data_IF_896127263253
#
_entry.id   IF_896127263253
#
_cell.length_a   1.000
_cell.length_b   1.000
_cell.length_c   1.000
_cell.angle_alpha   90.00
_cell.angle_beta   90.00
_cell.angle_gamma   90.00
#
_symmetry.space_group_name_H-M   'P 1'
#
loop_
_entity.id
_entity.type
_entity.pdbx_description
1 polymer ?
#
# COMPACT_ATOMS: atom_id res chain seq x y z
N UNK A 1 -51.16 -47.86 -27.14
CA UNK A 1 -50.75 -46.45 -26.56
C UNK A 1 -49.29 -46.01 -27.43
N UNK A 2 -49.22 -45.05 -28.44
CA UNK A 2 -47.87 -45.22 -28.69
C UNK A 2 -47.06 -43.93 -28.11
N UNK A 3 -46.01 -44.36 -27.64
CA UNK A 3 -45.07 -43.69 -26.73
C UNK A 3 -44.22 -42.99 -28.05
N UNK A 4 -44.62 -41.96 -28.09
CA UNK A 4 -43.53 -40.69 -28.74
C UNK A 4 -42.55 -40.35 -27.91
N UNK A 5 -41.51 -40.81 -28.40
CA UNK A 5 -39.88 -40.23 -27.97
C UNK A 5 -39.64 -39.30 -28.53
N UNK A 6 -39.45 -37.96 -28.08
CA UNK A 6 -39.40 -36.58 -29.08
C UNK A 6 -37.85 -36.88 -29.49
N UNK A 7 -37.55 -36.68 -30.84
CA UNK A 7 -36.41 -36.33 -31.93
C UNK A 7 -35.60 -35.50 -30.85
N UNK A 8 -34.23 -35.95 -30.36
CA UNK A 8 -33.25 -35.33 -30.39
C UNK A 8 -32.69 -34.28 -31.21
N UNK A 9 -33.34 -32.61 -30.72
CA UNK A 9 -32.94 -31.56 -31.54
C UNK A 9 -31.22 -32.09 -32.08
N UNK A 10 -30.89 -32.50 -33.18
CA UNK A 10 -29.34 -32.21 -33.90
C UNK A 10 -28.73 -30.77 -33.16
N UNK A 11 -28.14 -30.59 -32.37
CA UNK A 11 -27.32 -29.93 -31.62
C UNK A 11 -26.14 -29.58 -33.24
N UNK A 12 -26.19 -28.35 -33.74
CA UNK A 12 -25.84 -27.36 -34.76
C UNK A 12 -24.33 -27.66 -34.38
N UNK A 13 -23.33 -28.10 -34.85
CA UNK A 13 -22.07 -27.60 -34.67
C UNK A 13 -21.31 -26.32 -34.54
N UNK A 14 -20.93 -26.20 -33.65
CA UNK A 14 -20.42 -24.48 -33.53
C UNK A 14 -19.74 -24.54 -34.86
N UNK A 15 -19.87 -23.21 -34.78
CA UNK A 15 -19.65 -22.23 -36.41
C UNK A 15 -18.08 -21.61 -35.95
N UNK A 16 -17.77 -21.51 -37.32
CA UNK A 16 -15.89 -21.57 -36.75
C UNK A 16 -15.80 -20.31 -35.92
N UNK A 17 -16.62 -18.93 -36.30
CA UNK A 17 -16.48 -17.70 -35.01
C UNK A 17 -16.68 -18.18 -33.86
N UNK A 18 -17.16 -19.03 -33.26
CA UNK A 18 -18.15 -19.33 -31.93
C UNK A 18 -16.58 -20.23 -31.45
N UNK A 19 -15.67 -21.23 -32.02
CA UNK A 19 -14.52 -22.01 -31.69
C UNK A 19 -13.30 -21.01 -31.82
N UNK A 20 -13.49 -19.88 -32.60
CA UNK A 20 -12.02 -19.04 -32.39
C UNK A 20 -12.28 -18.33 -31.35
N UNK A 21 -13.71 -17.81 -30.53
CA UNK A 21 -13.80 -16.90 -29.37
C UNK A 21 -13.93 -17.62 -28.66
N UNK A 22 -14.00 -19.37 -28.58
CA UNK A 22 -14.16 -20.54 -27.69
C UNK A 22 -11.94 -20.47 -27.05
N UNK A 23 -11.32 -20.75 -28.39
CA UNK A 23 -10.03 -20.91 -28.27
C UNK A 23 -9.37 -19.13 -28.01
N UNK A 24 -9.86 -18.40 -28.21
CA UNK A 24 -9.47 -16.47 -27.74
C UNK A 24 -10.09 -16.79 -26.07
N UNK A 25 -11.16 -16.95 -25.87
CA UNK A 25 -11.36 -16.98 -24.17
C UNK A 25 -10.76 -17.79 -23.28
N UNK A 26 -10.50 -18.82 -23.82
CA UNK A 26 -9.33 -20.20 -23.17
C UNK A 26 -8.01 -19.80 -23.06
N UNK A 27 -7.78 -19.18 -24.28
CA UNK A 27 -6.13 -18.50 -24.29
C UNK A 27 -6.52 -17.14 -23.60
N UNK A 28 -6.89 -16.13 -23.36
CA UNK A 28 -7.31 -14.91 -22.23
C UNK A 28 -7.42 -15.82 -20.95
N UNK A 29 -8.12 -16.98 -20.90
CA UNK A 29 -8.23 -17.34 -19.48
C UNK A 29 -7.34 -18.13 -19.20
N UNK A 30 -6.07 -18.68 -19.82
CA UNK A 30 -5.10 -19.50 -19.71
C UNK A 30 -3.90 -18.69 -19.27
N UNK A 31 -3.74 -17.23 -19.78
CA UNK A 31 -2.69 -16.18 -19.66
C UNK A 31 -3.32 -15.42 -18.68
N UNK A 32 -4.62 -15.27 -18.11
CA UNK A 32 -4.52 -14.73 -16.75
C UNK A 32 -4.20 -15.56 -15.58
N UNK A 33 -4.48 -17.18 -15.39
CA UNK A 33 -4.04 -17.91 -14.70
C UNK A 33 -2.66 -18.20 -14.90
N UNK A 34 -1.71 -17.90 -15.92
CA UNK A 34 -0.27 -17.83 -15.79
C UNK A 34 0.34 -16.73 -14.86
N UNK A 35 1.59 -16.85 -14.33
CA UNK A 35 2.23 -16.18 -13.91
C UNK A 35 2.80 -15.18 -14.78
N UNK A 36 2.88 -15.01 -16.32
CA UNK A 36 3.22 -14.17 -16.98
C UNK A 36 3.12 -12.94 -16.86
N UNK A 37 1.66 -12.19 -16.53
CA UNK A 37 1.42 -11.05 -16.33
C UNK A 37 1.75 -10.21 -14.77
N UNK A 38 2.34 -11.14 -14.23
CA UNK A 38 2.82 -10.90 -13.01
C UNK A 38 4.58 -10.46 -13.14
N UNK A 39 5.04 -11.34 -13.97
CA UNK A 39 6.87 -11.15 -14.40
C UNK A 39 6.63 -9.69 -15.39
N UNK A 40 5.76 -9.52 -15.95
CA UNK A 40 6.16 -8.33 -17.06
C UNK A 40 5.34 -7.30 -16.11
N UNK A 41 4.73 -7.37 -15.33
CA UNK A 41 4.66 -5.94 -14.39
C UNK A 41 6.01 -5.83 -13.49
N UNK A 42 6.58 -7.48 -12.98
CA UNK A 42 7.67 -7.02 -12.02
C UNK A 42 8.86 -6.77 -13.03
N UNK A 43 9.02 -7.01 -14.30
CA UNK A 43 10.15 -6.56 -14.87
C UNK A 43 9.85 -5.11 -15.08
N UNK A 44 8.96 -4.08 -15.68
CA UNK A 44 8.34 -2.75 -16.19
C UNK A 44 8.60 -1.95 -14.78
N UNK A 45 8.47 -2.99 -13.47
CA UNK A 45 8.90 -1.94 -12.08
C UNK A 45 10.62 -1.87 -12.04
N UNK A 46 10.89 -2.73 -12.03
CA UNK A 46 12.51 -3.41 -11.78
C UNK A 46 13.26 -2.65 -13.01
N UNK A 47 12.67 -2.21 -14.11
CA UNK A 47 13.71 -1.31 -15.57
C UNK A 47 12.85 -0.06 -14.96
N UNK A 48 12.13 0.57 -14.34
CA UNK A 48 11.44 1.80 -14.20
C UNK A 48 12.31 1.81 -12.71
N UNK A 49 12.61 1.36 -11.90
CA UNK A 49 13.11 1.18 -10.64
C UNK A 49 14.68 1.90 -11.23
N UNK A 50 15.65 0.92 -12.04
CA UNK A 50 16.65 1.12 -12.45
C UNK A 50 16.93 2.49 -12.98
N UNK A 51 16.18 2.77 -13.73
CA UNK A 51 16.26 3.99 -14.87
C UNK A 51 16.13 5.62 -13.80
N UNK A 52 15.38 5.35 -12.57
CA UNK A 52 15.44 6.01 -11.43
C UNK A 52 16.43 6.18 -10.77
N UNK A 53 16.78 5.39 -10.18
CA UNK A 53 18.57 5.11 -9.54
C UNK A 53 19.44 5.42 -10.61
N UNK A 54 19.42 5.54 -11.66
CA UNK A 54 20.96 5.50 -12.74
C UNK A 54 20.15 7.38 -12.69
N UNK A 55 19.00 7.76 -12.74
CA UNK A 55 18.82 9.31 -12.95
C UNK A 55 19.54 10.03 -11.79
N UNK A 56 19.48 9.15 -10.65
CA UNK A 56 20.53 9.66 -9.49
C UNK A 56 21.85 10.46 -9.72
N UNK A 57 22.46 10.31 -10.81
CA UNK A 57 23.58 9.94 -10.99
C UNK A 57 23.68 11.39 -11.99
N UNK A 58 24.32 11.86 -11.77
CA UNK A 58 23.89 13.46 -13.40
C UNK A 58 24.78 13.37 -14.57
N UNK A 59 25.19 11.95 -14.49
CA UNK A 59 25.40 11.48 -15.79
C UNK A 59 24.77 10.67 -17.05
N UNK A 60 23.70 10.41 -16.75
CA UNK A 60 22.57 10.54 -17.99
C UNK A 60 21.75 11.50 -18.32
N UNK A 61 21.06 10.83 -19.38
CA UNK A 61 19.69 11.66 -20.38
C UNK A 61 18.75 12.14 -19.38
N UNK A 62 18.37 13.62 -18.86
CA UNK A 62 17.35 14.09 -17.89
C UNK A 62 15.95 13.50 -17.61
N UNK A 63 15.45 13.01 -19.46
CA UNK A 63 14.33 12.39 -19.45
C UNK A 63 14.06 10.80 -18.67
N UNK A 64 15.39 10.48 -18.05
CA UNK A 64 15.21 8.93 -17.42
C UNK A 64 15.15 9.00 -16.91
N UNK A 65 14.41 9.68 -15.60
CA UNK A 65 13.61 9.95 -14.26
C UNK A 65 12.58 10.23 -14.60
N UNK A 66 11.72 10.94 -15.35
CA UNK A 66 10.73 11.09 -16.00
C UNK A 66 10.20 9.96 -15.84
N UNK A 67 10.56 9.17 -17.55
CA UNK A 67 10.29 8.13 -18.12
C UNK A 67 10.28 6.83 -16.83
N UNK A 68 11.28 6.59 -15.89
CA UNK A 68 11.02 5.49 -14.71
C UNK A 68 10.07 6.11 -13.83
N UNK A 69 10.04 6.76 -13.92
CA UNK A 69 8.60 7.96 -12.76
C UNK A 69 6.95 7.30 -13.25
N UNK A 70 6.78 7.63 -14.68
CA UNK A 70 5.87 7.11 -15.60
C UNK A 70 5.57 5.41 -15.59
N UNK A 71 6.85 5.22 -15.75
CA UNK A 71 6.76 3.38 -15.81
C UNK A 71 6.57 3.12 -13.98
N UNK A 72 6.57 3.17 -13.10
CA UNK A 72 6.64 2.95 -11.42
C UNK A 72 5.18 3.10 -11.53
N UNK A 73 4.65 4.58 -11.80
CA UNK A 73 3.53 4.98 -11.42
C UNK A 73 2.47 4.35 -12.27
N UNK A 74 2.48 3.74 -13.76
CA UNK A 74 1.51 3.36 -14.53
C UNK A 74 1.16 1.96 -14.33
N UNK A 75 3.14 0.99 -13.82
CA UNK A 75 2.86 -0.10 -13.06
C UNK A 75 1.80 -0.43 -11.93
N UNK A 76 2.12 0.61 -11.21
CA UNK A 76 1.71 0.39 -9.89
C UNK A 76 0.03 0.95 -9.60
N UNK A 77 -0.23 1.40 -10.51
CA UNK A 77 -1.75 1.78 -11.01
C UNK A 77 -2.65 0.57 -11.46
N UNK A 78 -2.02 -0.35 -12.57
CA UNK A 78 -2.08 -1.74 -12.83
C UNK A 78 -2.19 -2.37 -11.21
N UNK A 79 -1.20 -2.75 -10.74
CA UNK A 79 -0.87 -3.34 -9.75
C UNK A 79 -2.13 -3.19 -8.72
N UNK A 80 -2.75 -1.78 -8.67
CA UNK A 80 -3.70 -1.90 -7.37
C UNK A 80 -5.02 -2.08 -8.20
N UNK A 81 -5.15 -1.83 -9.72
CA UNK A 81 -6.16 -2.25 -10.01
C UNK A 81 -6.44 -3.69 -10.56
N UNK A 82 -5.47 -4.13 -10.04
CA UNK A 82 -5.82 -5.30 -10.96
C UNK A 82 -5.76 -6.12 -8.84
N UNK A 83 -5.15 -5.96 -8.23
CA UNK A 83 -5.50 -6.32 -6.85
C UNK A 83 -7.03 -6.51 -6.38
N UNK A 84 -7.26 -4.94 -6.23
CA UNK A 84 -8.77 -4.42 -5.99
C UNK A 84 -9.79 -5.44 -7.25
N UNK A 85 -9.81 -5.56 -8.22
CA UNK A 85 -10.44 -6.02 -8.95
C UNK A 85 -11.00 -5.56 -10.02
N UNK A 86 -10.43 -4.19 -10.21
CA UNK A 86 -10.98 -3.35 -11.37
C UNK A 86 -10.40 -3.35 -12.38
N UNK A 87 -10.38 -2.80 -13.88
CA UNK A 87 -9.59 -2.46 -15.22
C UNK A 87 -8.72 -2.13 -14.72
N UNK A 88 -7.58 -3.35 -14.98
CA UNK A 88 -6.17 -2.53 -14.88
C UNK A 88 -5.49 -2.00 -16.10
N UNK A 89 -5.61 -2.67 -17.17
CA UNK A 89 -5.33 -2.24 -18.47
C UNK A 89 -6.10 -0.71 -18.83
N UNK A 90 -7.25 -0.55 -18.40
CA UNK A 90 -7.71 0.86 -18.62
C UNK A 90 -7.15 2.03 -17.57
N UNK A 91 -6.97 1.79 -16.35
CA UNK A 91 -6.93 2.50 -15.66
C UNK A 91 -4.84 3.10 -15.69
N UNK A 92 -4.37 1.56 -16.36
CA UNK A 92 -2.65 1.98 -16.66
C UNK A 92 -2.61 2.48 -17.88
N UNK A 93 -3.54 2.22 -18.98
CA UNK A 93 -3.27 2.83 -20.72
C UNK A 93 -3.72 4.62 -20.17
N UNK A 94 -4.52 4.65 -19.06
CA UNK A 94 -4.68 6.72 -18.60
C UNK A 94 -3.44 6.98 -17.38
N UNK A 95 -3.15 6.13 -16.80
CA UNK A 95 -1.79 6.54 -15.99
C UNK A 95 -0.64 6.64 -16.89
N UNK A 96 -0.74 6.40 -18.04
CA UNK A 96 0.57 5.96 -18.77
C UNK A 96 0.52 7.39 -19.66
N UNK A 97 -0.86 7.78 -20.10
CA UNK A 97 -1.21 8.60 -20.95
C UNK A 97 -1.22 9.83 -20.52
N UNK A 98 -1.46 9.59 -19.03
CA UNK A 98 -1.47 11.16 -18.32
C UNK A 98 -0.17 11.49 -18.00
N UNK A 99 0.81 10.55 -17.36
CA UNK A 99 2.01 10.41 -16.95
C UNK A 99 3.35 10.97 -18.64
N UNK A 100 2.38 10.48 -19.43
CA UNK A 100 3.14 11.13 -20.57
C UNK A 100 2.99 12.54 -20.97
N UNK A 101 1.64 12.82 -20.94
CA UNK A 101 0.80 14.44 -20.84
C UNK A 101 1.64 15.39 -20.14
N UNK A 102 2.14 14.43 -18.83
CA UNK A 102 2.73 15.67 -18.04
C UNK A 102 4.51 15.80 -18.13
N UNK A 103 5.18 15.07 -18.58
CA UNK A 103 6.58 14.97 -19.42
C UNK A 103 6.58 15.84 -20.25
N UNK A 104 5.47 15.69 -21.25
CA UNK A 104 5.37 16.60 -22.50
C UNK A 104 4.94 18.25 -22.08
N UNK A 105 4.17 18.53 -21.43
CA UNK A 105 3.61 19.27 -21.19
C UNK A 105 4.61 20.21 -20.56
N UNK A 106 5.31 19.37 -19.67
CA UNK A 106 6.54 20.07 -18.60
C UNK A 106 5.67 21.24 -17.77
N UNK A 107 4.62 20.84 -17.73
CA UNK A 107 3.56 21.92 -16.32
C UNK A 107 4.30 21.88 -14.81
N UNK A 108 4.87 22.86 -14.22
CA UNK A 108 4.60 22.53 -12.80
C UNK A 108 3.79 21.96 -11.73
N UNK A 109 2.49 22.67 -12.61
CA UNK A 109 1.41 22.15 -11.86
C UNK A 109 0.62 20.34 -11.80
N UNK A 110 0.92 20.26 -13.41
CA UNK A 110 0.51 18.68 -13.71
C UNK A 110 1.67 17.66 -13.32
N UNK A 111 2.92 18.44 -12.97
CA UNK A 111 3.89 17.71 -12.72
C UNK A 111 4.17 17.11 -11.06
N UNK A 112 3.33 17.82 -9.85
CA UNK A 112 2.94 18.41 -8.68
C UNK A 112 1.68 17.38 -8.63
N UNK A 113 0.74 17.34 -9.05
CA UNK A 113 -0.63 16.82 -9.62
C UNK A 113 -0.31 14.77 -9.89
N UNK A 114 0.77 14.52 -10.53
CA UNK A 114 1.51 13.18 -10.82
C UNK A 114 2.09 12.59 -9.65
N UNK A 115 2.82 13.70 -8.98
CA UNK A 115 3.24 13.24 -8.04
C UNK A 115 3.05 12.75 -6.60
N UNK A 116 1.97 13.50 -6.61
CA UNK A 116 0.45 13.24 -5.14
C UNK A 116 0.25 11.98 -5.94
N UNK A 117 -0.18 11.52 -6.79
CA UNK A 117 -1.01 10.51 -7.44
C UNK A 117 -0.32 9.23 -7.21
N UNK A 118 1.24 9.44 -7.84
CA UNK A 118 1.66 8.67 -7.40
C UNK A 118 1.95 8.12 -6.19
N UNK A 119 2.46 8.94 -5.37
CA UNK A 119 2.43 8.83 -3.87
C UNK A 119 1.27 7.78 -3.41
N UNK A 120 -0.09 8.53 -3.65
CA UNK A 120 -0.88 7.92 -3.23
C UNK A 120 -1.39 6.75 -3.53
N UNK A 121 -0.91 5.90 -4.88
CA UNK A 121 -0.98 5.29 -5.46
C UNK A 121 0.02 4.00 -4.88
N UNK A 122 0.97 4.50 -4.74
CA UNK A 122 2.00 3.48 -3.70
C UNK A 122 1.80 3.29 -2.55
N UNK A 123 1.23 4.43 -1.60
CA UNK A 123 0.55 3.87 -0.26
C UNK A 123 -0.03 2.78 -0.59
N UNK A 124 -1.19 3.02 -1.00
CA UNK A 124 -2.66 2.41 -0.96
C UNK A 124 -2.35 1.19 -2.02
N UNK A 125 -1.69 0.70 -2.55
CA UNK A 125 -0.72 -0.49 -2.99
C UNK A 125 0.10 -1.59 -2.32
N UNK A 126 0.82 -0.78 -1.48
CA UNK A 126 1.81 -0.83 -0.71
C UNK A 126 0.59 -1.88 0.61
N UNK A 127 -0.54 -1.24 1.03
CA UNK A 127 -1.68 -1.55 1.75
C UNK A 127 -2.10 -3.36 1.12
N UNK A 128 -2.72 -2.84 0.33
CA UNK A 128 -3.40 -3.60 -0.76
C UNK A 128 -2.60 -5.12 -1.30
N UNK A 129 -1.25 -4.76 -0.89
CA UNK A 129 -0.56 -5.89 -1.08
C UNK A 129 0.01 -7.10 -0.31
N UNK A 130 -0.24 -6.65 1.10
CA UNK A 130 -0.03 -7.15 2.40
C UNK A 130 -1.29 -8.42 2.33
N UNK A 131 -0.56 -9.52 2.92
CA UNK A 131 -1.53 -10.92 2.76
C UNK A 131 -1.55 -11.23 4.29
N UNK A 132 -2.62 -12.34 4.48
CA UNK A 132 -2.75 -12.22 6.00
C UNK A 132 -1.79 -13.14 6.32
N UNK A 133 -1.43 -12.92 7.59
CA UNK A 133 -0.66 -13.40 8.70
C UNK A 133 -0.89 -14.00 10.12
N UNK A 134 -0.74 -15.38 10.03
CA UNK A 134 -1.07 -16.15 11.00
C UNK A 134 0.60 -15.45 12.19
N UNK A 135 1.50 -15.96 11.72
CA UNK A 135 2.82 -15.53 12.57
C UNK A 135 3.45 -14.23 12.65
N UNK A 136 3.42 -13.31 13.74
CA UNK A 136 4.31 -12.25 13.97
C UNK A 136 5.37 -12.05 12.88
N UNK A 137 6.22 -13.28 12.36
CA UNK A 137 7.62 -12.95 11.80
C UNK A 137 6.64 -12.61 10.58
N UNK A 138 5.50 -13.46 10.08
CA UNK A 138 4.94 -13.21 8.70
C UNK A 138 4.16 -11.87 8.32
N UNK A 139 3.80 -11.31 9.57
CA UNK A 139 3.57 -10.08 9.44
C UNK A 139 5.00 -8.52 9.65
N UNK A 140 5.62 -9.19 9.97
CA UNK A 140 6.95 -8.43 9.96
C UNK A 140 7.30 -8.36 8.61
N UNK A 141 7.40 -9.46 7.90
CA UNK A 141 7.52 -9.86 6.36
C UNK A 141 6.49 -8.80 5.41
N UNK A 142 5.34 -8.90 5.75
CA UNK A 142 4.21 -8.15 4.88
C UNK A 142 4.02 -6.60 5.44
N UNK A 143 4.83 -6.20 6.48
CA UNK A 143 4.57 -4.84 6.58
C UNK A 143 6.30 -4.62 5.88
N UNK A 144 7.45 -5.43 6.09
CA UNK A 144 8.62 -4.98 4.60
C UNK A 144 7.96 -4.73 3.55
N UNK A 145 7.38 -6.00 2.95
CA UNK A 145 6.76 -5.22 1.30
C UNK A 145 6.22 -3.72 1.42
N UNK A 146 5.48 -4.08 2.66
CA UNK A 146 4.50 -2.81 2.02
C UNK A 146 5.26 -1.48 2.06
N UNK A 147 6.12 -1.38 2.78
CA UNK A 147 7.72 -0.28 3.19
C UNK A 147 8.85 -0.51 1.50
N UNK A 148 8.66 -1.62 0.98
CA UNK A 148 9.16 -1.57 -0.17
C UNK A 148 8.43 -1.07 -1.40
N UNK A 149 7.47 -1.30 -1.45
CA UNK A 149 6.38 -0.56 -2.16
C UNK A 149 6.89 0.42 -2.09
N UNK A 150 6.09 1.40 -1.08
CA UNK A 150 6.05 2.81 -0.82
C UNK A 150 7.68 3.31 -1.45
N UNK A 151 8.76 2.51 -0.62
CA UNK A 151 10.10 3.44 -1.08
C UNK A 151 10.07 3.68 -2.33
N UNK A 152 10.15 2.36 -3.11
CA UNK A 152 10.04 2.53 -4.52
C UNK A 152 9.18 3.67 -5.18
N UNK A 153 7.78 3.36 -4.44
CA UNK A 153 6.98 4.99 -4.91
C UNK A 153 7.93 6.20 -4.81
N UNK A 154 8.65 6.09 -3.94
CA UNK A 154 9.40 7.71 -3.45
C UNK A 154 9.87 8.13 -4.58
N UNK A 155 10.74 6.77 -5.06
CA UNK A 155 11.73 7.27 -5.97
C UNK A 155 10.82 7.89 -7.19
N UNK A 156 9.93 7.24 -7.79
CA UNK A 156 9.04 7.20 -8.49
C UNK A 156 8.35 9.16 -8.28
N UNK A 157 8.28 9.57 -7.03
CA UNK A 157 7.69 10.86 -6.58
C UNK A 157 8.57 11.30 -6.84
N UNK A 158 9.61 11.30 -6.43
CA UNK A 158 10.42 12.56 -6.74
C UNK A 158 10.98 12.44 -8.41
N UNK A 159 10.74 11.58 -9.28
CA UNK A 159 11.20 11.41 -10.46
C UNK A 159 10.47 11.99 -11.63
N UNK A 160 9.02 12.69 -11.19
CA UNK A 160 8.17 13.79 -11.75
C UNK A 160 9.03 15.57 -11.15
N UNK A 161 10.03 15.60 -10.34
CA UNK A 161 10.80 16.62 -9.91
C UNK A 161 9.46 17.83 -9.57
N UNK A 162 8.55 17.70 -8.59
CA UNK A 162 7.62 18.40 -8.22
C UNK A 162 7.98 19.13 -7.31
N UNK A 163 6.87 21.00 -7.63
CA UNK A 163 7.34 22.21 -7.21
C UNK A 163 6.36 21.98 -5.84
N UNK A 164 6.88 21.85 -4.51
CA UNK A 164 5.99 21.76 -3.55
C UNK A 164 6.44 22.51 -2.13
N UNK A 165 4.94 22.97 -1.56
CA UNK A 165 4.99 23.11 0.00
C UNK A 165 5.64 21.73 0.82
N UNK A 166 6.19 21.35 1.56
CA UNK A 166 6.62 19.64 2.09
C UNK A 166 5.37 20.22 2.95
N UNK A 167 4.94 20.56 3.49
CA UNK A 167 3.49 20.45 4.53
C UNK A 167 2.71 19.80 4.02
N UNK A 168 2.45 20.90 3.03
CA UNK A 168 0.83 20.75 2.32
C UNK A 168 0.70 19.86 1.31
N UNK A 169 2.11 19.16 1.23
CA UNK A 169 2.35 18.49 0.23
C UNK A 169 1.99 16.51 0.61
N UNK A 170 2.41 16.62 2.40
CA UNK A 170 2.67 15.88 3.32
C UNK A 170 1.15 15.51 3.87
N UNK A 171 0.32 16.32 4.06
CA UNK A 171 -1.16 15.87 4.26
C UNK A 171 -2.04 15.95 3.04
N UNK A 172 -1.90 16.13 2.01
CA UNK A 172 -2.45 15.83 1.27
C UNK A 172 -2.42 14.39 0.34
N UNK A 173 -1.15 14.07 0.50
CA UNK A 173 -1.32 12.50 0.29
C UNK A 173 -1.62 11.57 1.23
N UNK A 174 -1.11 12.12 2.86
CA UNK A 174 -1.72 11.15 3.86
C UNK A 174 -2.98 11.46 3.55
N UNK A 175 -3.89 12.26 3.62
CA UNK A 175 -5.59 12.51 3.76
C UNK A 175 -6.03 11.74 2.37
N UNK A 176 -5.48 11.69 1.31
CA UNK A 176 -5.81 11.11 -0.17
C UNK A 176 -5.61 9.72 0.15
N UNK A 177 -4.36 9.15 0.58
CA UNK A 177 -4.12 7.95 0.96
C UNK A 177 -4.71 7.10 1.49
N UNK A 178 -5.35 7.53 2.08
CA UNK A 178 -6.24 7.43 3.89
C UNK A 178 -7.44 7.26 2.90
N UNK A 179 -7.87 7.94 2.43
CA UNK A 179 -9.33 8.05 1.66
C UNK A 179 -9.25 6.97 0.74
N UNK A 180 -8.53 6.62 -0.20
CA UNK A 180 -8.49 5.94 -1.07
C UNK A 180 -7.98 4.24 -0.46
N UNK A 181 -7.34 4.23 0.77
CA UNK A 181 -7.69 2.73 1.18
C UNK A 181 -8.65 2.43 2.30
N UNK A 182 -9.39 3.35 2.60
CA UNK A 182 -10.52 3.02 3.16
C UNK A 182 -11.84 3.11 2.38
N UNK A 183 -11.45 3.69 1.04
CA UNK A 183 -12.70 3.51 0.32
C UNK A 183 -11.91 1.68 -0.83
N UNK A 184 -10.84 1.50 -1.17
CA UNK A 184 -10.86 0.29 -1.28
C UNK A 184 -11.35 -0.39 -0.23
N UNK A 185 -10.88 -0.48 0.93
CA UNK A 185 -11.56 -1.61 2.32
C UNK A 185 -12.91 -1.72 2.56
N UNK A 186 -13.71 -0.56 2.39
CA UNK A 186 -15.47 -0.46 2.30
C UNK A 186 -15.73 -1.28 1.28
N UNK A 187 -15.12 -1.67 -0.27
CA UNK A 187 -15.57 -2.37 -1.14
C UNK A 187 -14.98 -3.91 -0.29
N UNK A 188 -13.61 -4.47 -0.35
CA UNK A 188 -13.24 -5.37 0.15
C UNK A 188 -13.98 -6.04 1.44
N UNK A 189 -14.49 -5.39 2.42
CA UNK A 189 -15.18 -5.58 3.14
C UNK A 189 -16.84 -5.67 3.64
N UNK A 190 -17.38 -5.47 2.42
CA UNK A 190 -18.65 -5.39 2.06
C UNK A 190 -19.67 -4.48 2.77
N UNK A 191 -18.86 -2.78 2.73
CA UNK A 191 -19.40 -1.79 3.41
C UNK A 191 -19.48 -1.86 5.11
N UNK A 192 -20.13 -0.65 5.95
CA UNK A 192 -20.69 -0.84 6.88
C UNK A 192 -20.72 -2.25 7.45
N UNK A 193 -21.49 -2.94 6.85
CA UNK A 193 -22.03 -4.04 7.55
C UNK A 193 -20.98 -5.21 8.22
N UNK A 194 -19.47 -5.21 7.61
CA UNK A 194 -18.22 -5.57 7.88
C UNK A 194 -17.09 -4.96 8.84
N UNK A 195 -17.41 -4.11 9.46
CA UNK A 195 -16.91 -3.58 10.39
C UNK A 195 -17.37 -4.07 11.66
N UNK A 196 -18.79 -4.68 12.41
CA UNK A 196 -18.87 -5.23 12.72
C UNK A 196 -18.06 -4.62 14.72
N UNK A 197 -18.25 -5.05 15.75
CA UNK A 197 -18.29 -4.35 16.90
C UNK A 197 -16.53 -3.73 17.00
N UNK A 198 -15.52 -4.88 16.74
CA UNK A 198 -14.23 -4.81 16.85
C UNK A 198 -13.44 -3.77 15.58
N UNK A 199 -14.23 -3.49 14.59
CA UNK A 199 -13.62 -3.21 13.26
C UNK A 199 -13.57 -1.82 13.68
N UNK A 200 -14.95 -1.48 13.88
CA UNK A 200 -15.69 0.01 14.90
C UNK A 200 -15.11 0.48 15.70
N UNK A 201 -14.36 -0.60 16.88
CA UNK A 201 -13.42 0.13 17.80
C UNK A 201 -11.96 0.32 17.27
N UNK A 202 -11.68 -0.86 16.48
CA UNK A 202 -10.18 -0.31 15.71
C UNK A 202 -10.23 0.64 15.16
N UNK A 203 -11.33 1.27 14.26
CA UNK A 203 -11.68 2.48 13.06
C UNK A 203 -11.66 3.64 14.38
N UNK A 204 -12.40 4.19 15.42
CA UNK A 204 -12.50 4.85 16.28
C UNK A 204 -10.98 5.10 17.19
N UNK A 205 -10.41 4.05 17.40
CA UNK A 205 -9.22 4.06 18.08
C UNK A 205 -7.83 4.47 17.23
N UNK A 206 -8.04 3.95 16.11
CA UNK A 206 -7.52 4.53 15.27
C UNK A 206 -7.29 6.24 14.41
N UNK A 207 -8.49 6.25 14.30
CA UNK A 207 -8.89 7.76 14.09
C UNK A 207 -8.53 8.57 14.94
N UNK A 208 -8.62 8.01 16.42
CA UNK A 208 -8.38 9.12 17.66
C UNK A 208 -6.39 9.10 17.35
N UNK A 209 -5.89 8.06 17.77
CA UNK A 209 -4.40 8.15 17.54
C UNK A 209 -3.89 9.13 16.83
N UNK A 210 -4.66 8.93 15.16
CA UNK A 210 -4.01 9.71 14.23
C UNK A 210 -4.36 11.41 14.62
N UNK A 211 -5.93 11.47 15.04
CA UNK A 211 -6.57 12.77 15.23
C UNK A 211 -5.61 13.76 16.38
N UNK A 212 -4.80 12.52 17.51
CA UNK A 212 -4.10 13.25 18.38
C UNK A 212 -3.10 13.11 18.08
N UNK A 213 -2.31 12.68 17.21
CA UNK A 213 -0.92 12.81 16.34
C UNK A 213 -0.43 13.72 16.00
N UNK A 214 -1.51 14.28 14.80
CA UNK A 214 -1.60 15.32 14.34
C UNK A 214 -1.89 16.75 14.61
N UNK A 215 -3.03 16.62 15.88
CA UNK A 215 -3.05 17.58 16.74
C UNK A 215 -2.27 18.39 17.64
N UNK A 216 -1.83 17.10 18.23
CA UNK A 216 -0.59 17.32 19.27
C UNK A 216 0.68 17.90 18.44
N UNK A 217 1.29 17.40 17.31
CA UNK A 217 2.41 18.25 16.39
C UNK A 217 1.50 19.29 15.88
N UNK A 218 0.64 19.73 15.37
CA UNK A 218 0.22 20.90 15.19
C UNK A 218 -0.01 22.45 16.58
N UNK A 219 -0.46 21.37 18.25
CA UNK A 219 -0.27 22.65 18.86
C UNK A 219 1.04 22.57 19.21
N UNK A 220 1.90 21.55 18.94
CA UNK A 220 3.35 22.21 19.40
C UNK A 220 4.35 23.20 18.26
N UNK A 221 3.73 22.81 17.60
CA UNK A 221 4.26 23.90 16.43
C UNK A 221 3.72 25.14 16.58
N UNK A 222 2.21 25.81 16.84
CA UNK A 222 1.90 26.85 16.93
C UNK A 222 1.86 27.38 18.20
N UNK A 223 1.66 26.53 19.43
CA UNK A 223 1.52 26.97 20.93
C UNK A 223 2.49 26.37 21.95
N UNK A 224 3.39 25.67 21.78
CA UNK A 224 4.48 25.16 22.33
C UNK A 224 4.92 25.50 23.24
N UNK A 225 4.93 25.87 24.37
CA UNK A 225 6.34 26.36 25.32
C UNK A 225 7.58 26.50 25.29
N UNK A 226 8.09 27.49 24.83
CA UNK A 226 9.54 27.21 24.53
C UNK A 226 10.62 25.87 24.86
N UNK A 227 10.54 25.96 26.45
CA UNK A 227 11.14 25.12 27.14
C UNK A 227 10.70 23.79 26.91
N UNK A 228 9.32 23.18 26.80
CA UNK A 228 9.04 21.77 26.10
C UNK A 228 9.65 21.65 24.89
N UNK A 229 9.50 22.63 23.71
CA UNK A 229 9.71 22.25 22.58
C UNK A 229 11.17 22.36 22.89
N UNK A 230 12.08 23.00 23.27
CA UNK A 230 13.12 22.82 23.56
C UNK A 230 14.18 21.49 23.84
N UNK A 231 13.00 20.53 24.82
CA UNK A 231 13.72 19.42 25.38
C UNK A 231 13.62 18.29 24.03
N UNK A 232 12.32 18.54 23.55
CA UNK A 232 11.79 17.86 22.51
C UNK A 232 12.41 18.10 21.19
N UNK A 233 13.28 19.15 21.03
CA UNK A 233 14.03 19.48 20.16
C UNK A 233 15.54 18.29 19.89
N UNK A 234 15.73 18.82 21.80
CA UNK A 234 17.41 18.26 22.33
C UNK A 234 17.39 16.74 21.90
N UNK A 235 16.09 15.97 22.13
CA UNK A 235 15.97 14.55 21.99
C UNK A 235 16.19 14.49 20.86
N UNK A 236 15.71 14.92 19.24
CA UNK A 236 15.62 14.67 18.39
C UNK A 236 17.09 14.93 17.34
N UNK A 237 17.50 16.16 18.26
CA UNK A 237 19.00 16.16 17.60
C UNK A 237 20.27 15.54 18.47
N UNK A 238 19.94 15.24 19.61
CA UNK A 238 20.76 13.70 20.12
C UNK A 238 20.46 12.57 19.20
N UNK A 239 19.43 12.41 19.05
CA UNK A 239 19.11 10.86 17.74
C UNK A 239 19.71 11.24 16.65
N UNK A 240 19.23 12.49 15.97
CA UNK A 240 20.49 12.89 14.82
C UNK A 240 21.89 12.44 14.95
N UNK A 241 22.43 13.34 15.68
CA UNK A 241 23.84 13.30 16.22
C UNK A 241 24.82 11.97 15.95
N UNK A 242 23.54 10.82 17.15
CA UNK A 242 24.20 10.12 17.36
C UNK A 242 23.80 8.46 16.59
N UNK A 243 22.69 8.58 16.29
CA UNK A 243 22.15 7.57 15.90
C UNK A 243 21.73 8.02 14.45
N UNK A 244 22.12 8.72 13.28
CA UNK A 244 21.51 9.18 12.15
C UNK A 244 20.78 9.82 11.63
N UNK A 245 19.52 9.83 12.71
CA UNK A 245 18.22 9.77 12.27
C UNK A 245 17.44 9.78 12.92
N UNK A 246 15.97 10.02 13.09
CA UNK A 246 14.59 10.16 13.87
C UNK A 246 13.41 9.19 13.26
N UNK A 247 12.58 8.36 14.14
CA UNK A 247 11.73 7.44 13.62
C UNK A 247 10.79 9.11 13.11
N UNK A 248 9.98 8.51 11.97
CA UNK A 248 8.84 9.50 11.55
C UNK A 248 7.38 9.18 12.32
N UNK A 249 7.41 9.96 13.56
CA UNK A 249 6.25 9.29 14.57
C UNK A 249 5.23 8.73 14.57
N UNK A 250 4.20 9.38 12.85
CA UNK A 250 2.90 8.51 11.95
C UNK A 250 3.11 7.21 11.78
N UNK A 251 4.35 6.79 11.27
CA UNK A 251 4.91 5.61 10.76
C UNK A 251 4.59 4.83 11.87
N UNK A 252 5.91 5.12 13.33
CA UNK A 252 6.05 4.32 14.29
C UNK A 252 5.04 4.03 15.11
N UNK A 253 4.14 5.13 15.38
CA UNK A 253 3.36 5.16 16.31
C UNK A 253 1.94 4.15 15.69
N UNK A 254 1.66 4.40 14.47
CA UNK A 254 -0.09 4.06 13.85
C UNK A 254 0.24 3.38 12.65
N UNK A 255 0.92 3.76 11.82
CA UNK A 255 0.92 3.08 10.18
C UNK A 255 1.59 1.43 10.33
N UNK A 256 2.37 0.99 10.96
CA UNK A 256 3.39 0.34 10.70
C UNK A 256 2.75 -1.11 12.00
N UNK A 257 2.69 -0.38 12.82
CA UNK A 257 1.48 -1.14 14.41
C UNK A 257 0.30 -1.71 13.65
N UNK A 258 -0.47 -0.80 12.95
CA UNK A 258 -1.74 -1.18 12.43
C UNK A 258 -1.93 -2.22 10.86
N UNK A 259 -0.64 -2.02 10.35
CA UNK A 259 -0.24 -3.12 8.96
C UNK A 259 -0.15 -4.35 10.00
N UNK A 260 1.10 -4.36 10.97
CA UNK A 260 1.68 -5.70 11.21
C UNK A 260 0.01 -6.32 11.98
N UNK A 261 -0.80 -5.62 12.86
CA UNK A 261 -1.51 -6.17 13.95
C UNK A 261 -3.16 -6.14 12.55
N UNK A 262 -3.09 -5.56 11.34
CA UNK A 262 -4.33 -5.66 10.79
C UNK A 262 -3.75 -7.09 9.81
N UNK A 263 -2.97 -6.93 9.46
CA UNK A 263 -2.15 -8.82 8.55
C UNK A 263 -2.78 -9.44 9.49
N UNK A 264 -2.12 -9.84 11.01
CA UNK A 264 -2.64 -10.71 11.75
C UNK A 264 -4.17 -10.79 12.00
N UNK A 265 -5.14 -9.98 12.18
CA UNK A 265 -6.25 -9.77 13.02
C UNK A 265 -7.07 -10.84 11.50
N UNK A 266 -6.68 -10.01 9.92
CA UNK A 266 -6.57 -10.87 8.42
C UNK A 266 -6.48 -12.45 8.20
N UNK A 267 -6.13 -12.90 9.05
CA UNK A 267 -5.76 -14.28 8.94
C UNK A 267 -6.79 -14.65 10.14
N UNK A 268 -7.90 -14.37 10.69
CA UNK A 268 -9.08 -14.63 11.57
C UNK A 268 -10.15 -14.21 10.99
N UNK A 269 -10.27 -12.95 10.54
CA UNK A 269 -11.23 -12.41 10.68
C UNK A 269 -10.59 -11.36 9.41
N UNK A 270 -12.21 -10.92 8.67
CA UNK A 270 -12.41 -10.04 7.59
C UNK A 270 -12.09 -8.53 8.20
N UNK A 271 -12.67 -8.11 9.39
CA UNK A 271 -12.63 -6.62 9.71
C UNK A 271 -11.06 -6.20 9.91
N UNK A 272 -9.66 -7.10 9.77
CA UNK A 272 -8.73 -6.77 9.88
C UNK A 272 -8.17 -6.02 9.13
N UNK A 273 -8.80 -5.92 7.33
CA UNK A 273 -9.17 -4.79 6.60
C UNK A 273 -9.00 -3.34 6.90
N UNK A 274 -10.02 -3.25 7.73
CA UNK A 274 -9.96 -1.94 8.78
C UNK A 274 -8.94 -1.17 9.31
N UNK A 275 -8.22 -2.23 10.12
CA UNK A 275 -6.96 -2.07 10.11
C UNK A 275 -5.67 -1.77 9.56
N UNK A 276 -5.82 -2.46 8.55
CA UNK A 276 -4.92 -2.62 7.74
C UNK A 276 -4.98 -1.28 7.30
N UNK A 277 -6.45 -0.63 6.85
CA UNK A 277 -6.37 1.14 6.21
C UNK A 277 -5.39 1.44 6.99
N UNK A 278 -5.43 1.57 8.07
CA UNK A 278 -4.46 2.75 8.56
C UNK A 278 -2.97 2.35 8.51
N UNK A 279 -2.44 1.40 7.89
CA UNK A 279 -1.39 0.88 7.31
C UNK A 279 -1.00 1.99 6.08
N UNK A 280 -1.96 3.02 5.39
CA UNK A 280 -1.68 4.46 4.75
C UNK A 280 -0.95 5.36 5.63
N UNK A 281 -0.92 5.04 6.63
CA UNK A 281 -0.43 6.36 7.48
C UNK A 281 1.26 5.91 7.60
N UNK A 282 1.55 4.42 7.50
CA UNK A 282 3.12 3.95 6.93
C UNK A 282 3.53 4.04 5.60
N UNK A 283 2.79 3.92 4.84
CA UNK A 283 3.29 3.93 3.46
C UNK A 283 3.23 5.44 2.86
N UNK A 284 2.00 6.07 3.21
CA UNK A 284 2.14 7.13 2.63
C UNK A 284 3.67 8.52 3.11
N UNK A 285 3.97 8.31 4.66
CA UNK A 285 5.14 8.75 4.80
C UNK A 285 6.15 8.16 4.05
N UNK A 286 6.58 7.58 4.20
CA UNK A 286 7.63 6.33 2.99
C UNK A 286 7.72 6.82 1.67
N UNK A 287 6.27 6.97 0.78
CA UNK A 287 6.42 7.47 -0.11
C UNK A 287 6.62 9.05 -1.13
N UNK A 288 6.42 9.36 0.34
CA UNK A 288 7.21 10.58 -0.11
C UNK A 288 8.38 11.18 1.16
N UNK A 289 9.11 10.56 1.42
CA UNK A 289 10.28 10.77 2.29
C UNK A 289 10.99 10.95 1.52
N UNK A 290 11.59 10.56 0.47
CA UNK A 290 12.58 11.41 -0.41
C UNK A 290 12.44 12.99 -0.81
N UNK A 291 11.07 13.66 -0.85
CA UNK A 291 10.94 14.82 -1.43
C UNK A 291 10.77 16.07 -0.32
N UNK A 292 11.91 15.72 0.97
CA UNK A 292 12.41 16.85 2.25
C UNK A 292 13.91 17.12 2.02
N UNK A 293 13.72 17.89 1.07
CA UNK A 293 15.39 18.55 1.04
C UNK A 293 16.30 18.91 2.15
N UNK A 294 15.77 18.94 3.66
CA UNK A 294 16.79 19.28 4.47
C UNK A 294 17.53 18.17 5.20
N UNK A 295 17.06 16.66 4.63
CA UNK A 295 17.86 15.62 5.43
C UNK A 295 18.37 14.50 4.01
N UNK A 296 19.63 13.87 4.55
CA UNK A 296 20.29 13.20 3.32
C UNK A 296 19.39 12.21 3.19
N UNK A 297 19.88 11.18 1.96
CA UNK A 297 19.37 10.16 1.72
C UNK A 297 19.55 8.91 2.78
N UNK A 298 20.85 9.04 3.24
CA UNK A 298 20.69 7.68 4.40
C UNK A 298 20.36 8.55 5.34
N UNK A 299 19.87 9.82 6.06
CA UNK A 299 18.98 10.05 6.98
C UNK A 299 17.37 9.88 7.06
N UNK A 300 16.95 9.59 5.55
CA UNK A 300 16.04 9.63 5.23
C UNK A 300 15.70 7.71 5.37
N UNK A 301 16.61 7.20 4.75
CA UNK A 301 16.37 5.99 4.92
C UNK A 301 16.44 4.96 6.34
N UNK A 302 17.41 5.82 6.92
CA UNK A 302 17.51 5.37 8.36
C UNK A 302 16.21 5.47 9.38
N UNK A 303 15.36 7.15 8.75
CA UNK A 303 14.52 7.18 9.44
C UNK A 303 13.11 6.13 9.30
N UNK A 304 12.96 5.86 7.74
CA UNK A 304 12.03 4.87 7.71
C UNK A 304 12.61 3.76 8.27
N UNK A 305 13.43 3.13 8.44
CA UNK A 305 13.91 1.63 9.05
C UNK A 305 13.96 1.58 10.85
N UNK A 306 13.95 3.10 11.37
CA UNK A 306 13.54 2.98 12.63
C UNK A 306 12.05 3.53 13.11
N UNK A 307 11.35 3.94 11.78
CA UNK A 307 9.94 3.94 11.77
C UNK A 307 9.42 2.64 11.96
N UNK A 308 9.97 1.50 10.97
CA UNK A 308 9.64 0.36 11.00
C UNK A 308 9.81 -0.66 12.02
N UNK A 309 10.94 -0.61 12.60
CA UNK A 309 11.32 -1.12 13.83
C UNK A 309 10.29 -0.98 14.85
N UNK A 310 10.70 0.51 15.41
CA UNK A 310 9.64 0.55 16.17
C UNK A 310 7.79 0.45 16.35
N UNK A 311 7.56 0.83 15.24
CA UNK A 311 6.33 0.18 15.18
C UNK A 311 6.22 -1.10 14.61
N UNK A 312 6.95 -2.33 14.09
CA UNK A 312 7.11 -3.69 14.71
C UNK A 312 6.81 -3.62 15.89
N UNK A 313 7.67 -3.67 16.72
CA UNK A 313 7.58 -3.70 18.44
C UNK A 313 6.03 -3.53 18.81
N UNK A 314 5.65 -2.35 18.42
CA UNK A 314 4.62 -1.84 19.37
C UNK A 314 3.94 -2.56 18.88
N UNK A 315 3.61 -3.09 17.30
CA UNK A 315 2.84 -3.89 16.43
C UNK A 315 2.49 -5.23 17.51
N UNK A 316 3.76 -5.82 18.02
CA UNK A 316 3.84 -6.88 18.68
C UNK A 316 3.34 -6.65 19.89
N UNK A 317 3.68 -5.98 20.31
CA UNK A 317 2.50 -5.54 21.55
C UNK A 317 1.46 -5.71 21.45
N UNK A 318 0.53 -4.81 21.08
CA UNK A 318 -0.72 -4.97 20.68
C UNK A 318 -1.08 -6.14 20.25
N UNK A 319 -0.69 -7.10 18.90
CA UNK A 319 -1.06 -8.36 19.07
C UNK A 319 -0.82 -9.30 20.18
N UNK A 320 0.24 -9.11 21.15
CA UNK A 320 0.54 -10.12 22.39
C UNK A 320 -0.84 -9.33 23.36
N UNK A 321 -1.34 -8.39 22.93
CA UNK A 321 -2.46 -7.64 24.50
C UNK A 321 -4.10 -8.01 23.49
N UNK A 322 -4.23 -8.19 22.46
CA UNK A 322 -5.60 -8.49 21.63
C UNK A 322 -5.30 -9.72 21.74
N UNK A 323 -4.65 -11.04 21.99
CA UNK A 323 -4.55 -12.58 22.13
C UNK A 323 -4.66 -12.62 23.65
N UNK A 324 -3.86 -11.92 24.71
CA UNK A 324 -4.51 -12.07 26.41
C UNK A 324 -5.37 -11.64 26.34
N UNK A 325 -6.40 -10.81 25.74
CA UNK A 325 -7.74 -10.33 26.10
C UNK A 325 -8.99 -11.41 25.45
N UNK A 326 -8.40 -11.87 24.21
CA UNK A 326 -9.39 -12.92 23.31
C UNK A 326 -9.00 -14.02 23.02
N UNK A 327 -8.08 -14.55 22.96
CA UNK A 327 -7.49 -15.71 22.65
C UNK A 327 -7.74 -17.07 23.63
N UNK A 328 -7.90 -18.25 23.53
CA UNK A 328 -7.89 -19.53 24.46
C UNK A 328 -6.54 -19.34 25.00
N UNK A 329 -7.03 -19.71 26.45
CA UNK A 329 -5.91 -19.91 27.59
C UNK A 329 -5.65 -21.41 27.28
N UNK A 330 -4.09 -21.71 27.44
CA UNK A 330 -3.24 -22.57 27.13
C UNK A 330 -3.13 -23.20 26.06
N UNK A 331 -1.11 -23.59 26.42
CA UNK A 331 -0.74 -23.85 24.53
C UNK A 331 -1.20 -24.95 23.48
N UNK A 332 -1.88 -25.71 23.70
CA UNK A 332 -2.67 -26.58 22.59
C UNK A 332 -3.78 -26.11 22.41
N UNK A 333 -4.71 -24.94 22.62
CA UNK A 333 -5.65 -24.56 22.39
C UNK A 333 -5.53 -23.14 21.34
N UNK A 334 -3.99 -22.62 21.58
CA UNK A 334 -3.30 -21.28 20.84
C UNK A 334 -3.26 -22.53 19.72
N UNK A 335 -2.25 -23.35 19.50
CA UNK A 335 -2.19 -24.08 18.28
C UNK A 335 -3.22 -24.91 17.59
N UNK A 336 -4.35 -24.89 18.11
CA UNK A 336 -5.53 -25.77 17.45
C UNK A 336 -6.42 -24.16 16.93
N UNK A 337 -6.14 -23.11 17.48
CA UNK A 337 -6.33 -22.08 16.77
C UNK A 337 -5.77 -21.72 15.89
N UNK A 338 -4.49 -21.55 15.46
CA UNK A 338 -3.49 -21.09 15.19
C UNK A 338 -3.48 -22.04 13.71
N UNK A 339 -3.62 -23.43 13.93
CA UNK A 339 -4.40 -24.19 12.71
C UNK A 339 -5.79 -24.17 12.06
N UNK A 340 -6.64 -23.38 12.48
CA UNK A 340 -8.22 -23.17 12.54
C UNK A 340 -8.33 -21.77 11.91
N UNK A 341 -7.17 -20.19 12.13
CA UNK A 341 -6.62 -19.54 11.66
C UNK A 341 -5.99 -19.35 9.99
N UNK A 342 -6.94 -19.69 9.23
CA UNK A 342 -6.76 -20.32 7.88
C UNK A 342 -8.00 -19.67 6.99
N UNK A 343 -8.26 -18.35 7.44
CA UNK A 343 -9.22 -17.69 6.26
C UNK A 343 -8.38 -17.36 4.81
N UNK A 344 -8.89 -18.36 3.78
CA UNK A 344 -8.13 -18.56 2.48
C UNK A 344 -8.32 -17.14 2.21
N UNK A 345 -7.20 -15.77 1.83
CA UNK A 345 -7.62 -14.97 0.87
C UNK A 345 -6.68 -15.00 -0.29
N UNK A 346 -7.14 -14.66 -1.30
CA UNK A 346 -6.07 -14.77 -2.95
C UNK A 346 -4.22 -14.61 -2.34
N UNK A 347 -3.86 -15.35 -3.15
CA UNK A 347 -2.72 -14.55 -3.20
C UNK A 347 -2.03 -13.17 -3.57
N UNK A 348 -0.64 -12.64 -3.37
CA UNK A 348 -0.58 -11.21 -3.76
C UNK A 348 -0.86 -10.69 -5.58
N UNK A 349 -0.72 -12.09 -5.82
CA UNK A 349 -0.55 -11.60 -7.80
C UNK A 349 -1.86 -12.06 -8.16
N UNK A 350 -3.26 -12.64 -7.29
CA UNK A 350 -4.64 -12.56 -7.55
C UNK A 350 -5.62 -11.61 -7.02
N UNK A 351 -6.43 -10.99 -7.61
CA UNK A 351 -7.43 -10.01 -7.04
C UNK A 351 -8.06 -10.41 -6.04
N UNK A 352 -8.19 -9.73 -5.43
CA UNK A 352 -9.13 -9.52 -3.87
C UNK A 352 -10.71 -9.72 -3.83
N UNK A 353 -11.12 -9.32 -5.09
CA UNK A 353 -12.52 -9.36 -5.50
C UNK A 353 -12.54 -10.31 -6.26
#
# INVERSE_FOLDING_TARGET
>A
MSTHVPRRRAIRPPSRSERLRARLSGGVLAIRRSRFPFLVWAAVVAAGLAALVTAMVPVGPEWLGGAGAVAVATAYTWGLAARTGGRPVIFSALALAMGVAVLVSDERVLRTGAAVMTCVVSAVLGVTATVPAVRFVNACREAFVATLVASIGALATVGFEPVITLVRFEYATLGLSLLGAFAVVFRLGAGLHGLGRRGMLAVLLGSLVLAFTLAYAELIRRYGPPGLVDHLLAGVHWSRDHLGAFPRPIEAMLGVPALAWGCHMRARRRQGWWVCAFGAAATAPVAQALLNPAISYLECGLSVLYGLVVGLLIGFVVIRLDLAITGPRGSRARRAEEAAAVRPEPARTRALL
#
